data_IF_415757663878
#
_entry.id   IF_415757663878
#
_cell.length_a   1.000
_cell.length_b   1.000
_cell.length_c   1.000
_cell.angle_alpha   90.00
_cell.angle_beta   90.00
_cell.angle_gamma   90.00
#
_symmetry.space_group_name_H-M   'P 1'
#
loop_
_entity.id
_entity.type
_entity.pdbx_description
1 polymer ?
#
# COMPACT_ATOMS: atom_id res chain seq x y z
N UNK A 1 -14.45 -43.23 -0.62
CA UNK A 1 -14.07 -43.58 0.92
C UNK A 1 -12.81 -43.44 0.91
N UNK A 2 -12.56 -41.69 1.12
CA UNK A 2 -11.71 -40.72 1.86
C UNK A 2 -11.62 -39.66 2.40
N UNK A 3 -12.38 -39.61 3.25
CA UNK A 3 -12.16 -37.60 2.98
C UNK A 3 -11.12 -37.42 4.13
N UNK A 4 -10.10 -36.58 3.46
CA UNK A 4 -9.85 -36.23 4.40
C UNK A 4 -9.82 -34.72 4.83
N UNK A 5 -9.86 -34.65 6.73
CA UNK A 5 -10.71 -33.60 7.58
C UNK A 5 -9.23 -33.06 7.90
N UNK A 6 -8.86 -31.72 7.13
CA UNK A 6 -7.84 -30.80 7.16
C UNK A 6 -8.17 -30.26 8.35
N UNK A 7 -8.07 -30.62 9.61
CA UNK A 7 -8.40 -29.53 11.22
C UNK A 7 -6.94 -28.26 11.03
N UNK A 8 -7.32 -27.56 10.80
CA UNK A 8 -6.56 -26.11 11.15
C UNK A 8 -6.18 -26.28 12.30
N UNK A 9 -4.56 -26.15 12.95
CA UNK A 9 -4.31 -26.29 14.32
C UNK A 9 -4.68 -24.69 14.25
N UNK A 10 -5.30 -23.42 14.48
CA UNK A 10 -5.30 -22.14 15.19
C UNK A 10 -4.38 -22.15 16.07
N UNK A 11 -3.26 -21.69 16.07
CA UNK A 11 -2.74 -21.11 17.84
C UNK A 11 -3.41 -21.05 18.63
N UNK A 12 -3.70 -21.78 20.06
CA UNK A 12 -4.68 -21.44 20.78
C UNK A 12 -3.71 -19.89 21.67
N UNK A 13 -3.79 -19.12 21.34
CA UNK A 13 -3.45 -17.69 21.97
C UNK A 13 -4.23 -18.04 23.76
N UNK A 14 -3.86 -18.58 24.58
CA UNK A 14 -4.85 -18.95 25.88
C UNK A 14 -4.97 -17.47 25.87
N UNK A 15 -6.33 -17.26 26.39
CA UNK A 15 -7.51 -16.27 26.60
C UNK A 15 -6.52 -15.63 28.11
N UNK A 16 -5.73 -14.38 28.22
CA UNK A 16 -5.43 -13.98 28.89
C UNK A 16 -6.77 -13.72 29.93
N UNK A 17 -6.68 -14.46 31.09
CA UNK A 17 -7.53 -14.10 32.37
C UNK A 17 -7.74 -12.85 32.39
N UNK A 18 -8.67 -11.81 32.14
CA UNK A 18 -9.07 -10.84 32.71
C UNK A 18 -9.83 -10.77 33.71
N UNK A 19 -9.65 -10.37 35.25
CA UNK A 19 -10.49 -10.48 36.13
C UNK A 19 -12.10 -10.33 35.23
N UNK A 20 -12.87 -11.15 36.06
CA UNK A 20 -13.87 -11.37 35.84
C UNK A 20 -14.78 -9.90 36.81
N UNK A 21 -15.19 -9.01 35.94
CA UNK A 21 -15.66 -7.72 36.80
C UNK A 21 -15.73 -6.31 35.68
N UNK A 22 -15.34 -6.62 34.71
CA UNK A 22 -15.60 -5.29 33.72
C UNK A 22 -15.65 -5.61 31.90
N UNK A 23 -16.72 -6.65 31.94
CA UNK A 23 -17.38 -6.81 30.79
C UNK A 23 -18.40 -6.34 30.51
N UNK A 24 -18.61 -4.97 30.43
CA UNK A 24 -19.35 -3.44 29.73
C UNK A 24 -18.24 -3.90 28.43
N UNK A 25 -19.16 -4.24 27.26
CA UNK A 25 -18.53 -4.02 26.04
C UNK A 25 -18.16 -2.61 25.59
N UNK A 26 -16.81 -2.46 24.95
CA UNK A 26 -16.15 -1.60 24.71
C UNK A 26 -16.75 -1.29 23.06
N UNK A 27 -17.53 -0.79 22.62
CA UNK A 27 -18.44 -1.09 21.19
C UNK A 27 -18.58 0.66 20.52
N UNK A 28 -17.87 0.74 19.09
CA UNK A 28 -17.12 -0.29 18.72
C UNK A 28 -15.70 -0.36 18.53
N UNK A 29 -14.85 -1.19 18.82
CA UNK A 29 -13.50 -1.26 18.69
C UNK A 29 -13.42 -1.43 16.67
N UNK A 30 -12.65 -0.68 16.13
CA UNK A 30 -12.44 -0.66 14.88
C UNK A 30 -10.42 -0.02 14.51
N UNK A 31 -10.13 -1.10 13.64
CA UNK A 31 -9.08 -1.16 13.74
C UNK A 31 -7.92 -1.48 12.22
N UNK A 32 -7.61 -0.64 11.76
CA UNK A 32 -7.25 -0.43 10.41
C UNK A 32 -5.69 -0.53 9.91
N UNK A 33 -5.57 -2.25 9.60
CA UNK A 33 -4.10 -2.46 9.29
C UNK A 33 -3.99 -3.45 7.50
N UNK A 34 -3.11 -2.85 7.13
CA UNK A 34 -2.86 -3.85 5.92
C UNK A 34 -3.00 -5.27 6.13
N UNK A 35 -3.69 -5.91 5.13
CA UNK A 35 -3.82 -7.48 4.87
C UNK A 35 -2.34 -8.18 4.77
N UNK A 36 -1.82 -7.33 4.23
CA UNK A 36 -0.57 -7.71 3.86
C UNK A 36 0.88 -6.79 4.15
N UNK A 37 1.74 -7.64 4.77
CA UNK A 37 3.04 -6.59 4.84
C UNK A 37 4.31 -6.68 4.47
N UNK A 38 4.70 -6.03 3.82
CA UNK A 38 6.28 -5.90 3.23
C UNK A 38 7.61 -5.68 3.96
N UNK A 39 8.67 -6.54 4.20
CA UNK A 39 9.79 -6.39 4.66
C UNK A 39 10.70 -5.18 4.79
N UNK A 40 10.74 -4.38 5.50
CA UNK A 40 11.48 -3.28 5.73
C UNK A 40 10.80 -1.92 5.14
N UNK A 41 9.20 -2.14 5.41
CA UNK A 41 8.72 -1.12 4.82
C UNK A 41 7.67 -0.54 6.15
N UNK A 42 7.34 0.78 5.93
CA UNK A 42 7.09 1.21 7.73
C UNK A 42 5.91 0.28 7.62
N UNK A 43 5.30 -0.21 8.65
CA UNK A 43 3.82 -0.74 8.61
C UNK A 43 3.26 -0.22 10.16
N UNK A 44 1.91 0.79 10.03
CA UNK A 44 1.43 1.51 10.96
C UNK A 44 -0.31 0.54 10.99
N UNK A 45 -0.47 1.03 12.53
CA UNK A 45 -1.98 0.00 12.86
C UNK A 45 -2.66 1.80 12.85
N UNK A 46 -4.21 1.86 12.69
CA UNK A 46 -4.71 2.93 12.79
C UNK A 46 -5.79 1.73 14.42
N UNK A 47 -6.03 2.91 15.32
CA UNK A 47 -6.60 2.24 16.41
C UNK A 47 -7.87 3.14 16.75
N UNK A 48 -9.12 2.89 16.66
CA UNK A 48 -10.28 4.24 17.04
C UNK A 48 -11.01 3.57 18.47
N UNK A 49 -11.49 3.56 18.82
CA UNK A 49 -12.07 3.20 20.51
C UNK A 49 -12.85 4.62 20.77
N UNK A 50 -14.11 3.98 21.48
CA UNK A 50 -15.10 4.91 22.13
C UNK A 50 -15.10 3.86 23.75
N UNK A 51 -14.65 4.99 24.13
CA UNK A 51 -15.43 4.19 25.95
C UNK A 51 -16.39 4.35 26.13
N UNK A 52 -17.12 3.34 27.31
CA UNK A 52 -18.33 3.42 27.16
C UNK A 52 -19.19 4.53 28.43
N UNK A 53 -19.87 4.77 28.42
CA UNK A 53 -20.64 5.80 29.17
C UNK A 53 -20.37 5.96 30.76
N UNK A 54 -19.98 5.05 31.02
CA UNK A 54 -19.48 4.97 32.67
C UNK A 54 -17.94 5.48 32.50
N UNK A 55 -17.11 5.71 31.32
CA UNK A 55 -15.89 5.46 31.27
C UNK A 55 -15.07 4.51 31.86
N UNK A 56 -13.69 4.57 32.00
CA UNK A 56 -12.76 3.28 32.05
C UNK A 56 -11.23 3.24 32.34
N UNK A 57 -10.92 2.63 33.04
CA UNK A 57 -9.39 2.40 33.12
C UNK A 57 -9.09 1.17 32.77
N UNK A 58 -7.88 0.99 31.48
CA UNK A 58 -7.42 0.29 31.00
C UNK A 58 -5.79 -0.14 31.38
N UNK A 59 -4.70 -0.93 31.28
CA UNK A 59 -3.54 -0.95 31.32
C UNK A 59 -2.95 -0.78 29.81
N UNK A 60 -2.31 0.31 29.18
CA UNK A 60 -2.09 0.77 28.27
C UNK A 60 -1.61 0.09 26.87
N UNK A 61 -1.41 -1.20 27.47
CA UNK A 61 -0.76 -2.27 26.89
C UNK A 61 -2.40 -2.75 25.94
N UNK A 62 -3.38 -2.74 26.67
CA UNK A 62 -4.80 -3.52 26.28
C UNK A 62 -4.94 -2.41 24.78
N UNK A 63 -4.85 -1.21 24.94
CA UNK A 63 -5.30 -0.16 23.91
C UNK A 63 -3.68 -0.10 22.81
N UNK A 64 -2.52 -1.26 22.55
CA UNK A 64 -1.91 -1.19 22.09
C UNK A 64 -1.77 -2.60 20.82
N UNK A 65 -1.57 -2.07 19.70
CA UNK A 65 -1.81 -3.48 18.79
C UNK A 65 -0.38 -4.01 18.95
N UNK A 66 -0.32 -5.53 19.17
CA UNK A 66 1.11 -5.93 19.64
C UNK A 66 0.85 -7.25 18.17
N UNK A 67 2.23 -7.18 17.99
CA UNK A 67 2.81 -8.26 17.03
C UNK A 67 3.04 -9.34 17.60
N UNK A 68 2.75 -10.60 17.12
CA UNK A 68 3.49 -12.00 17.53
C UNK A 68 4.27 -12.97 16.33
N UNK A 69 4.70 -13.73 16.85
CA UNK A 69 5.90 -14.79 16.07
C UNK A 69 4.59 -15.74 16.08
N UNK A 70 4.90 -16.46 14.94
CA UNK A 70 4.20 -18.20 14.45
C UNK A 70 4.17 -18.11 15.49
N UNK A 71 4.81 -18.94 16.60
CA UNK A 71 4.90 -19.63 17.71
C UNK A 71 3.70 -18.56 19.38
N UNK A 72 3.04 -17.04 19.02
CA UNK A 72 2.97 -16.75 19.95
C UNK A 72 3.78 -16.28 20.57
N UNK A 73 4.79 -15.77 20.57
CA UNK A 73 5.63 -15.23 20.82
C UNK A 73 6.00 -13.48 20.48
N UNK A 74 5.73 -12.84 21.86
CA UNK A 74 5.47 -11.36 21.34
C UNK A 74 6.68 -10.73 20.67
N UNK A 75 6.26 -9.50 19.72
CA UNK A 75 7.41 -8.80 19.02
C UNK A 75 7.43 -7.15 19.57
N UNK A 76 8.61 -7.37 20.02
CA UNK A 76 8.62 -5.87 20.80
C UNK A 76 8.35 -5.75 22.19
N UNK A 77 8.57 -4.59 22.55
CA UNK A 77 8.32 -4.35 24.24
C UNK A 77 6.55 -3.80 24.18
N UNK A 78 5.37 -4.40 25.04
CA UNK A 78 4.37 -3.71 24.99
C UNK A 78 4.78 -2.68 26.22
N UNK A 79 4.09 -1.99 26.46
CA UNK A 79 4.11 -0.34 27.12
C UNK A 79 3.42 -0.85 28.57
N UNK A 80 4.09 -0.06 29.66
CA UNK A 80 3.49 -0.18 31.02
C UNK A 80 2.88 1.56 31.26
N UNK A 81 1.70 0.94 32.17
CA UNK A 81 0.71 1.73 32.79
C UNK A 81 -0.64 1.50 32.28
N UNK A 82 -0.91 2.56 33.41
CA UNK A 82 -2.83 3.07 32.66
C UNK A 82 -3.02 4.07 32.07
N UNK A 83 -4.35 3.94 31.27
CA UNK A 83 -4.85 4.94 30.58
C UNK A 83 -6.70 5.18 31.54
N UNK A 84 -6.79 5.97 31.97
CA UNK A 84 -8.04 6.35 31.83
C UNK A 84 -8.97 7.03 31.02
N UNK A 85 -9.99 6.77 30.44
CA UNK A 85 -10.66 7.14 29.36
C UNK A 85 -12.31 7.92 29.96
N UNK A 86 -12.27 9.01 29.54
CA UNK A 86 -13.72 9.46 30.16
C UNK A 86 -14.97 9.29 29.74
N UNK A 87 -16.05 8.76 30.60
CA UNK A 87 -17.24 8.52 29.81
C UNK A 87 -17.50 9.16 27.86
N UNK A 88 -17.44 7.93 27.00
CA UNK A 88 -17.95 8.47 25.61
C UNK A 88 -16.55 8.61 24.97
N UNK A 89 -15.55 8.87 25.46
CA UNK A 89 -14.20 9.79 25.01
C UNK A 89 -14.34 8.51 23.56
N UNK A 90 -13.78 9.35 22.63
CA UNK A 90 -13.56 8.29 21.32
C UNK A 90 -11.55 9.08 21.13
N UNK A 91 -10.63 7.81 21.61
CA UNK A 91 -9.57 8.33 21.66
C UNK A 91 -8.92 6.79 19.92
N UNK A 92 -8.25 7.84 18.94
CA UNK A 92 -8.06 7.79 17.68
C UNK A 92 -6.41 7.52 17.63
N UNK A 93 -5.65 7.00 17.57
CA UNK A 93 -4.22 6.60 17.32
C UNK A 93 -3.53 5.91 16.36
N UNK A 94 -2.49 6.16 15.93
CA UNK A 94 -1.56 5.60 15.10
C UNK A 94 -0.66 4.67 15.68
N UNK A 95 -0.13 3.78 15.62
CA UNK A 95 0.93 3.01 15.89
C UNK A 95 2.33 2.31 14.76
N UNK A 96 3.21 2.46 15.10
CA UNK A 96 3.75 2.20 14.09
C UNK A 96 4.61 1.16 14.51
N UNK A 97 4.96 0.02 14.57
CA UNK A 97 5.34 -1.61 14.53
C UNK A 97 6.29 -1.69 14.09
N UNK A 98 6.71 -0.98 13.19
CA UNK A 98 7.86 -1.07 12.00
C UNK A 98 9.07 -1.81 12.51
N UNK A 99 9.63 -1.36 13.32
CA UNK A 99 11.04 -1.73 14.30
C UNK A 99 10.31 -3.26 15.01
N UNK A 100 8.90 -3.37 15.56
CA UNK A 100 8.66 -4.14 16.40
C UNK A 100 8.71 -6.14 15.29
N UNK A 101 8.13 -5.09 14.08
CA UNK A 101 8.36 -6.29 13.23
C UNK A 101 9.35 -6.98 12.32
N UNK A 102 10.52 -6.15 12.56
CA UNK A 102 11.92 -5.91 11.47
C UNK A 102 12.68 -7.35 11.69
N UNK A 103 12.22 -7.95 12.83
CA UNK A 103 13.13 -9.66 13.25
C UNK A 103 12.30 -10.49 12.45
N UNK A 104 11.00 -10.07 11.77
CA UNK A 104 10.10 -10.86 11.54
C UNK A 104 10.90 -11.46 9.67
N UNK A 105 10.90 -12.81 9.57
CA UNK A 105 11.72 -13.25 8.08
C UNK A 105 10.75 -12.49 7.04
N UNK A 106 11.74 -11.97 5.61
CA UNK A 106 10.84 -11.52 4.80
C UNK A 106 9.58 -12.54 3.56
N UNK A 107 9.66 -13.53 4.60
CA UNK A 107 8.39 -14.84 4.07
C UNK A 107 7.98 -14.78 4.87
N UNK A 108 8.12 -14.37 6.44
CA UNK A 108 7.76 -15.09 7.43
C UNK A 108 6.25 -14.37 7.33
N UNK A 109 5.12 -15.15 8.56
CA UNK A 109 4.00 -14.99 8.66
C UNK A 109 4.06 -14.14 10.18
N UNK A 110 3.21 -13.10 10.60
CA UNK A 110 3.02 -12.27 12.07
C UNK A 110 1.48 -12.42 12.09
N UNK A 111 1.08 -12.83 13.55
CA UNK A 111 -0.51 -12.63 13.92
C UNK A 111 0.09 -10.86 14.75
N UNK A 112 -1.21 -9.93 14.10
CA UNK A 112 -1.43 -8.40 15.08
C UNK A 112 -2.49 -8.74 15.64
N UNK A 113 -2.58 -8.49 17.22
CA UNK A 113 -3.36 -8.69 17.80
C UNK A 113 -3.32 -7.26 18.90
N UNK A 114 -4.94 -6.85 19.42
CA UNK A 114 -5.04 -6.04 20.32
C UNK A 114 -6.10 -6.25 21.40
N UNK A 115 -5.30 -6.60 22.54
CA UNK A 115 -6.02 -7.31 23.52
C UNK A 115 -6.83 -6.09 24.45
N UNK A 116 -8.08 -5.82 23.46
CA UNK A 116 -9.30 -5.18 24.20
C UNK A 116 -10.55 -5.98 24.84
N UNK A 117 -10.53 -5.49 26.30
CA UNK A 117 -11.29 -6.34 27.41
C UNK A 117 -12.99 -6.27 26.61
N UNK A 118 -13.32 -7.64 26.48
CA UNK A 118 -14.87 -8.18 26.74
C UNK A 118 -14.95 -8.37 24.80
N UNK A 119 -14.13 -8.02 24.11
CA UNK A 119 -14.56 -7.50 22.62
C UNK A 119 -13.95 -9.25 21.78
N UNK A 120 -13.73 -10.47 22.59
CA UNK A 120 -12.72 -10.97 21.72
C UNK A 120 -11.58 -10.19 21.07
N UNK A 121 -10.29 -10.77 21.32
CA UNK A 121 -9.46 -10.35 21.03
C UNK A 121 -9.43 -10.26 19.52
N UNK A 122 -9.38 -8.70 18.78
CA UNK A 122 -9.28 -8.60 17.23
C UNK A 122 -7.97 -9.10 16.97
N UNK A 123 -7.67 -10.08 16.36
CA UNK A 123 -6.55 -10.56 15.85
C UNK A 123 -6.52 -10.78 14.25
N UNK A 124 -5.78 -10.56 13.80
CA UNK A 124 -5.14 -10.20 12.01
C UNK A 124 -3.97 -10.82 11.84
N UNK A 125 -3.98 -12.45 11.00
CA UNK A 125 -2.37 -13.06 10.70
C UNK A 125 -2.34 -12.26 9.29
N UNK A 126 -1.03 -11.60 9.14
CA UNK A 126 -0.81 -10.81 8.14
C UNK A 126 0.30 -12.12 7.18
N UNK A 127 0.52 -12.37 6.16
CA UNK A 127 1.15 -12.92 5.41
C UNK A 127 1.76 -11.76 4.58
N UNK A 128 3.43 -12.03 4.11
CA UNK A 128 4.24 -11.43 3.26
C UNK A 128 3.61 -11.10 2.10
N UNK A 129 3.98 -10.06 1.60
CA UNK A 129 3.57 -9.54 0.35
C UNK A 129 4.55 -10.52 -0.68
N UNK A 130 4.31 -11.56 -1.73
CA UNK A 130 4.92 -12.57 -2.69
C UNK A 130 5.80 -11.67 -3.23
N UNK A 131 6.92 -11.55 -3.22
CA UNK A 131 7.97 -10.96 -3.45
C UNK A 131 8.10 -11.30 -5.18
N UNK A 132 7.78 -10.71 -6.27
CA UNK A 132 8.94 -11.59 -7.14
C UNK A 132 10.32 -11.98 -7.21
N UNK A 133 10.36 -12.71 -7.14
CA UNK A 133 12.05 -13.37 -7.66
C UNK A 133 12.29 -12.46 -8.81
N UNK A 134 14.28 -12.52 -8.38
CA UNK A 134 15.19 -11.53 -9.24
C UNK A 134 14.91 -12.06 -10.52
N UNK A 135 14.28 -11.37 -11.54
CA UNK A 135 13.44 -11.72 -13.02
C UNK A 135 13.61 -10.80 -13.81
N UNK A 136 14.42 -11.15 -15.09
CA UNK A 136 14.65 -9.90 -15.98
C UNK A 136 13.35 -9.80 -16.82
N UNK A 137 12.73 -9.30 -16.26
CA UNK A 137 11.54 -8.71 -17.08
C UNK A 137 11.64 -8.02 -18.18
N UNK A 138 12.85 -8.11 -19.36
CA UNK A 138 12.88 -7.95 -20.63
C UNK A 138 12.91 -8.95 -21.15
N UNK A 139 12.98 -10.43 -20.66
CA UNK A 139 13.13 -11.63 -20.97
C UNK A 139 11.95 -12.40 -20.86
N UNK A 140 10.71 -12.16 -19.96
CA UNK A 140 9.42 -12.98 -19.78
C UNK A 140 8.66 -12.57 -20.94
N UNK A 141 8.07 -13.60 -20.86
CA UNK A 141 6.75 -13.78 -21.85
C UNK A 141 5.98 -12.49 -21.85
N UNK A 142 5.00 -12.17 -23.12
CA UNK A 142 4.05 -10.76 -22.62
C UNK A 142 2.80 -11.92 -21.69
N UNK A 143 2.78 -12.68 -22.27
CA UNK A 143 1.46 -13.67 -21.74
C UNK A 143 1.62 -13.67 -19.94
N UNK A 144 2.91 -13.11 -19.20
CA UNK A 144 2.86 -13.84 -18.13
C UNK A 144 3.16 -12.11 -17.24
N UNK A 145 3.22 -11.40 -18.19
CA UNK A 145 3.45 -10.08 -17.70
C UNK A 145 2.12 -9.70 -16.53
N UNK A 146 1.03 -10.09 -16.71
CA UNK A 146 -0.58 -9.80 -15.81
C UNK A 146 -0.11 -10.73 -14.66
N UNK A 147 1.23 -11.83 -14.59
CA UNK A 147 0.95 -12.15 -13.10
C UNK A 147 1.81 -11.21 -12.25
N UNK A 148 2.15 -10.03 -12.85
CA UNK A 148 2.84 -9.08 -11.58
C UNK A 148 2.52 -7.60 -11.54
N UNK A 149 2.49 -6.96 -10.23
CA UNK A 149 2.17 -6.08 -9.64
C UNK A 149 2.97 -4.95 -9.35
N UNK A 150 2.81 -4.04 -8.69
CA UNK A 150 3.82 -2.83 -8.59
C UNK A 150 3.37 -1.94 -7.01
N UNK A 151 3.83 -2.03 -6.02
CA UNK A 151 3.43 -1.39 -4.53
C UNK A 151 4.67 -0.72 -5.11
N UNK A 152 4.30 1.06 -4.86
CA UNK A 152 5.37 2.40 -5.03
C UNK A 152 4.86 2.27 -3.37
N UNK A 153 5.87 2.59 -2.23
CA UNK A 153 6.66 3.16 -1.08
C UNK A 153 6.76 4.43 -0.64
N UNK A 154 6.09 5.40 -0.41
CA UNK A 154 6.44 6.81 -0.31
C UNK A 154 6.15 7.03 1.16
N UNK A 155 6.84 8.44 0.99
CA UNK A 155 6.88 9.20 2.40
C UNK A 155 5.23 9.35 2.65
N UNK A 156 3.82 9.26 2.06
CA UNK A 156 2.76 9.58 2.32
C UNK A 156 2.08 8.10 2.51
N UNK A 157 2.70 7.08 2.18
CA UNK A 157 2.07 5.00 2.67
C UNK A 157 2.58 4.60 1.20
N UNK A 158 1.70 3.70 0.94
CA UNK A 158 1.85 3.04 -0.52
C UNK A 158 0.76 3.17 -1.01
N UNK A 159 1.43 2.74 -2.74
CA UNK A 159 0.23 2.94 -3.67
C UNK A 159 0.34 1.55 -4.51
N UNK A 160 -0.33 0.76 -4.36
CA UNK A 160 -0.25 -0.64 -5.25
C UNK A 160 -1.22 -0.11 -6.88
N UNK A 161 -0.20 -0.69 -7.28
CA UNK A 161 -1.12 -1.07 -8.98
C UNK A 161 -0.83 -2.31 -9.83
N UNK A 162 -2.48 -2.30 -9.80
CA UNK A 162 -2.69 -3.45 -11.21
C UNK A 162 -1.82 -2.82 -12.80
N UNK A 163 -1.21 -3.65 -13.45
CA UNK A 163 -0.89 -3.61 -14.25
C UNK A 163 -1.91 -3.73 -15.73
N UNK A 164 -1.83 -3.14 -17.19
CA UNK A 164 -2.38 -3.59 -18.11
C UNK A 164 -1.70 -4.32 -19.30
N UNK A 165 -0.76 -5.22 -19.39
CA UNK A 165 -0.42 -5.49 -20.12
C UNK A 165 -1.05 -6.30 -21.69
N UNK A 166 -2.41 -6.51 -21.11
CA UNK A 166 -3.00 -6.48 -22.74
C UNK A 166 -3.39 -5.63 -24.06
N UNK A 167 -3.21 -4.40 -23.28
CA UNK A 167 -3.15 -2.93 -23.82
C UNK A 167 -2.04 -2.26 -24.34
N UNK A 168 -1.07 -2.29 -23.36
CA UNK A 168 0.05 -1.79 -22.90
C UNK A 168 1.31 -2.29 -22.71
N UNK A 169 1.99 -3.38 -23.68
CA UNK A 169 2.68 -4.52 -22.86
C UNK A 169 4.12 -3.95 -22.81
N UNK A 170 4.97 -3.07 -23.56
CA UNK A 170 6.08 -2.71 -23.59
C UNK A 170 5.86 -1.58 -22.18
N UNK A 171 4.63 -0.56 -22.22
CA UNK A 171 4.93 0.42 -21.08
C UNK A 171 5.00 -0.89 -19.77
N UNK A 172 4.31 -1.79 -19.69
CA UNK A 172 4.18 -2.44 -18.33
C UNK A 172 5.64 -3.30 -18.26
N UNK A 173 6.19 -3.99 -19.11
CA UNK A 173 7.46 -5.03 -18.98
C UNK A 173 8.21 -3.12 -18.72
N UNK A 174 8.57 -2.24 -19.28
CA UNK A 174 9.66 -1.35 -19.22
C UNK A 174 9.37 -0.36 -17.63
N UNK A 175 7.89 -0.47 -17.09
CA UNK A 175 8.00 -0.53 -15.84
C UNK A 175 8.03 -1.78 -14.78
N UNK A 176 7.81 -2.93 -15.14
CA UNK A 176 8.02 -3.31 -14.36
C UNK A 176 9.70 -4.03 -14.08
N UNK A 177 10.53 -3.40 -14.95
CA UNK A 177 12.22 -4.25 -15.34
C UNK A 177 12.89 -2.54 -14.40
N UNK A 178 12.11 -1.38 -14.65
CA UNK A 178 12.46 0.19 -13.81
C UNK A 178 12.13 -0.17 -12.06
N UNK A 179 11.05 -0.64 -12.09
CA UNK A 179 10.87 -1.11 -10.40
C UNK A 179 11.55 -2.16 -9.76
N UNK A 180 11.67 -3.30 -10.17
CA UNK A 180 12.72 -4.66 -9.94
C UNK A 180 14.35 -3.87 -9.86
N UNK A 181 14.31 -3.28 -10.86
CA UNK A 181 16.31 -2.83 -10.78
C UNK A 181 16.20 -1.55 -9.75
N UNK A 182 15.73 -1.23 -8.97
CA UNK A 182 15.52 -0.26 -7.95
C UNK A 182 15.74 1.32 -8.58
N UNK A 183 15.34 1.24 -10.37
CA UNK A 183 15.71 2.58 -10.80
C UNK A 183 14.61 3.55 -9.64
N UNK A 184 13.21 3.66 -9.25
CA UNK A 184 12.21 4.42 -9.15
C UNK A 184 12.89 4.99 -7.72
N UNK A 185 14.17 3.76 -6.77
CA UNK A 185 14.34 4.02 -5.25
C UNK A 185 14.58 5.93 -5.10
N UNK A 186 14.23 5.71 -4.01
CA UNK A 186 14.53 7.43 -4.00
C UNK A 186 14.05 8.48 -4.76
N UNK A 187 13.20 8.27 -5.49
CA UNK A 187 13.39 9.44 -6.60
C UNK A 187 11.86 9.89 -5.92
N UNK A 188 11.25 10.67 -6.61
CA UNK A 188 10.35 11.94 -6.25
C UNK A 188 8.97 12.00 -7.09
N UNK A 189 7.69 12.50 -6.74
CA UNK A 189 6.84 13.13 -7.71
C UNK A 189 7.15 14.37 -7.68
N UNK A 190 7.97 15.39 -9.09
CA UNK A 190 8.32 16.32 -9.23
C UNK A 190 7.61 17.07 -9.81
N UNK A 191 6.41 16.93 -10.30
CA UNK A 191 5.05 17.51 -10.47
C UNK A 191 3.56 17.01 -9.98
N UNK A 192 3.29 17.95 -9.05
CA UNK A 192 2.01 17.70 -8.60
C UNK A 192 0.87 19.08 -8.85
N UNK A 193 -0.23 18.80 -9.41
CA UNK A 193 -1.21 19.30 -9.86
C UNK A 193 -2.75 18.65 -9.19
N UNK A 194 -3.44 19.54 -8.38
CA UNK A 194 -4.52 19.32 -8.10
C UNK A 194 -5.45 19.32 -8.68
N UNK A 195 -6.39 18.54 -9.07
CA UNK A 195 -7.52 18.22 -9.67
C UNK A 195 -7.16 17.46 -11.05
N UNK A 196 -5.77 16.91 -11.14
CA UNK A 196 -5.39 16.30 -12.71
C UNK A 196 -4.60 14.97 -12.05
N UNK A 197 -3.00 15.29 -11.63
CA UNK A 197 -2.45 14.14 -11.42
C UNK A 197 -1.12 14.62 -10.94
N UNK A 198 -0.37 13.66 -10.51
CA UNK A 198 0.73 13.51 -9.79
C UNK A 198 1.85 12.67 -10.64
N UNK A 199 2.79 13.46 -11.11
CA UNK A 199 4.07 12.75 -12.18
C UNK A 199 5.08 12.24 -11.57
N UNK A 200 5.88 11.37 -11.72
CA UNK A 200 7.26 11.16 -10.96
C UNK A 200 7.80 10.22 -11.69
N UNK A 201 8.89 9.30 -11.39
CA UNK A 201 9.71 8.17 -12.26
C UNK A 201 10.81 9.18 -12.72
N UNK A 202 11.61 10.06 -12.60
CA UNK A 202 12.47 11.17 -13.10
C UNK A 202 13.84 9.89 -12.97
N UNK A 203 13.80 9.02 -11.85
CA UNK A 203 14.81 8.19 -11.55
C UNK A 203 15.73 8.85 -10.38
N UNK A 204 16.58 8.34 -9.74
CA UNK A 204 17.48 8.99 -9.13
C UNK A 204 18.43 10.16 -9.78
N UNK A 205 18.85 11.14 -8.86
CA UNK A 205 20.10 11.76 -9.81
C UNK A 205 20.89 11.74 -10.03
N UNK A 206 22.11 11.99 -11.03
CA UNK A 206 22.62 11.00 -11.94
C UNK A 206 22.23 9.68 -12.92
N UNK A 207 21.07 9.25 -12.44
CA UNK A 207 20.74 7.82 -13.66
C UNK A 207 19.63 8.37 -14.56
N UNK A 208 20.08 7.88 -15.81
CA UNK A 208 19.17 8.07 -16.90
C UNK A 208 18.22 7.08 -17.25
N UNK A 209 17.13 7.03 -17.75
CA UNK A 209 15.91 5.77 -18.24
C UNK A 209 17.06 4.89 -19.17
N UNK A 210 17.48 3.62 -19.22
CA UNK A 210 17.76 2.94 -20.12
C UNK A 210 17.45 2.75 -21.42
N UNK A 211 16.27 2.95 -22.04
CA UNK A 211 15.40 3.28 -22.98
C UNK A 211 13.93 3.78 -23.97
N UNK A 212 13.73 4.50 -24.74
CA UNK A 212 12.01 5.16 -24.71
C UNK A 212 11.66 3.83 -25.03
N UNK A 213 10.25 4.51 -24.83
CA UNK A 213 8.98 2.96 -25.19
C UNK A 213 8.37 3.99 -26.10
N UNK A 214 7.81 3.24 -27.08
CA UNK A 214 6.70 3.31 -28.25
C UNK A 214 5.40 3.74 -27.59
N UNK A 215 4.60 4.93 -28.25
CA UNK A 215 3.48 5.03 -27.92
C UNK A 215 2.99 3.53 -27.86
N UNK A 216 1.68 3.34 -27.01
CA UNK A 216 0.59 2.10 -26.80
C UNK A 216 -0.67 2.67 -26.47
N UNK A 217 -0.99 3.73 -27.54
CA UNK A 217 -2.58 4.37 -27.30
C UNK A 217 -3.48 3.28 -27.45
N UNK A 218 -4.44 3.22 -26.69
CA UNK A 218 -5.98 2.56 -26.13
C UNK A 218 -6.65 2.87 -25.73
N UNK A 219 -7.96 1.84 -25.61
CA UNK A 219 -9.07 2.55 -25.36
C UNK A 219 -9.59 3.02 -24.25
N UNK A 220 -8.37 2.63 -23.19
CA UNK A 220 -8.46 2.92 -22.17
C UNK A 220 -8.61 4.50 -21.22
N UNK A 221 -10.00 4.34 -20.33
CA UNK A 221 -9.65 6.23 -19.60
C UNK A 221 -8.87 6.80 -19.44
N UNK A 222 -8.41 7.84 -19.03
CA UNK A 222 -7.71 8.32 -18.00
C UNK A 222 -8.54 9.07 -16.60
N UNK A 223 -9.13 7.79 -15.89
CA UNK A 223 -9.77 8.05 -14.63
C UNK A 223 -9.30 8.37 -13.49
N UNK A 224 -9.61 8.58 -12.51
CA UNK A 224 -8.92 8.69 -11.29
C UNK A 224 -7.69 7.16 -10.66
N UNK A 225 -6.90 7.66 -10.23
CA UNK A 225 -5.85 6.56 -10.39
C UNK A 225 -5.38 5.25 -11.40
N UNK A 226 -5.52 6.02 -12.51
CA UNK A 226 -4.90 5.42 -13.59
C UNK A 226 -3.64 5.85 -14.15
N UNK A 227 -2.60 4.69 -14.07
CA UNK A 227 -1.24 5.01 -14.21
C UNK A 227 -1.14 4.91 -15.45
N UNK A 228 -0.46 6.30 -16.15
CA UNK A 228 -0.29 6.22 -17.58
C UNK A 228 1.34 7.13 -17.90
N UNK A 229 1.92 7.28 -18.97
CA UNK A 229 3.32 7.05 -19.49
C UNK A 229 3.33 8.79 -19.50
N UNK A 230 4.09 9.28 -19.18
CA UNK A 230 4.59 10.98 -19.83
C UNK A 230 5.47 10.98 -20.46
N UNK A 231 5.45 11.73 -21.49
CA UNK A 231 6.50 12.01 -22.97
C UNK A 231 6.24 13.60 -23.22
N UNK A 232 6.97 13.56 -24.34
CA UNK A 232 7.36 15.11 -24.73
C UNK A 232 5.85 15.77 -25.44
N UNK A 233 5.50 16.56 -25.58
CA UNK A 233 4.26 16.80 -26.23
C UNK A 233 4.73 16.95 -27.46
N UNK A 234 5.72 17.32 -27.93
CA UNK A 234 5.51 17.04 -29.40
C UNK A 234 6.44 15.76 -30.20
N UNK A 235 6.57 14.64 -29.18
CA UNK A 235 7.30 13.44 -29.44
C UNK A 235 6.31 12.12 -28.77
N UNK A 236 5.17 11.67 -29.91
CA UNK A 236 4.63 10.57 -28.82
C UNK A 236 5.34 9.86 -28.76
N UNK A 237 6.87 9.13 -29.32
CA UNK A 237 7.24 7.92 -29.10
C UNK A 237 8.97 8.51 -27.78
N UNK A 238 8.79 9.40 -26.80
CA UNK A 238 9.64 10.07 -26.50
C UNK A 238 9.19 9.17 -24.50
N UNK A 239 8.19 8.57 -24.02
CA UNK A 239 7.95 7.90 -23.02
C UNK A 239 9.59 7.07 -22.68
N UNK A 240 9.61 7.35 -21.66
CA UNK A 240 11.15 6.63 -21.14
C UNK A 240 10.71 6.24 -19.82
N UNK A 241 10.74 6.18 -18.83
CA UNK A 241 11.11 5.90 -17.09
C UNK A 241 9.47 7.26 -16.75
N UNK A 242 8.95 7.78 -16.84
CA UNK A 242 8.54 9.23 -16.14
C UNK A 242 7.01 8.19 -16.14
N UNK A 243 6.27 8.62 -14.83
CA UNK A 243 4.49 8.09 -15.53
C UNK A 243 3.96 9.18 -14.72
N UNK A 244 2.59 9.32 -14.83
CA UNK A 244 1.63 9.88 -14.01
C UNK A 244 0.82 9.16 -13.34
N UNK A 245 0.10 9.86 -12.04
CA UNK A 245 -1.29 9.09 -11.76
C UNK A 245 -2.00 10.15 -11.53
N UNK A 246 -3.54 9.66 -11.99
CA UNK A 246 -4.56 10.83 -12.39
C UNK A 246 -5.34 10.90 -10.65
N UNK A 247 -5.19 12.19 -10.42
CA UNK A 247 -5.82 12.39 -9.41
C UNK A 247 -7.63 12.71 -9.39
N UNK A 248 -7.99 12.78 -10.75
CA UNK A 248 -9.24 12.99 -11.02
C UNK A 248 -9.40 12.56 -12.96
N UNK A 249 -10.91 12.64 -13.18
CA UNK A 249 -10.52 11.94 -14.47
C UNK A 249 -10.52 13.47 -15.40
N UNK A 250 -9.80 12.85 -16.53
CA UNK A 250 -9.55 13.87 -17.51
C UNK A 250 -9.11 13.47 -19.40
N UNK A 251 -10.43 13.53 -19.57
CA UNK A 251 -11.02 12.84 -20.95
C UNK A 251 -10.01 13.15 -22.20
N UNK A 252 -9.30 14.36 -21.99
CA UNK A 252 -8.64 15.03 -22.88
C UNK A 252 -7.24 14.35 -23.16
N UNK A 253 -7.50 13.43 -22.17
CA UNK A 253 -5.45 12.82 -22.39
C UNK A 253 -5.91 11.43 -23.24
N UNK A 254 -7.29 11.05 -23.07
CA UNK A 254 -7.68 9.47 -24.14
C UNK A 254 -7.46 9.60 -25.48
N UNK A 255 -6.52 8.26 -26.01
CA UNK A 255 -6.15 8.21 -27.23
C UNK A 255 -4.95 9.74 -27.43
N UNK A 256 -4.01 9.59 -26.60
CA UNK A 256 -2.97 11.08 -26.25
C UNK A 256 -2.02 10.63 -25.62
N UNK A 257 -2.04 9.55 -24.44
CA UNK A 257 -0.92 9.47 -23.56
C UNK A 257 -1.93 7.62 -23.40
N UNK A 258 -0.04 7.01 -23.01
CA UNK A 258 -0.63 5.52 -22.95
C UNK A 258 -0.93 5.13 -21.64
N UNK A 259 -2.21 5.22 -21.11
CA UNK A 259 -2.62 4.09 -19.75
C UNK A 259 -2.31 2.73 -19.98
N UNK A 260 -1.40 2.06 -18.87
CA UNK A 260 -1.04 1.08 -18.97
C UNK A 260 -1.04 0.37 -16.84
N UNK A 261 -2.14 0.84 -16.51
CA UNK A 261 -2.31 0.17 -15.23
C UNK A 261 -3.32 1.29 -14.71
N UNK A 262 -3.76 0.82 -13.35
CA UNK A 262 -4.46 1.40 -12.52
C UNK A 262 -4.02 0.99 -10.73
N UNK A 263 -4.33 2.05 -9.93
CA UNK A 263 -4.12 2.12 -8.62
C UNK A 263 -5.78 0.75 -8.18
N UNK A 264 -5.10 -0.44 -7.23
CA UNK A 264 -6.09 -1.18 -6.98
C UNK A 264 -6.27 -0.53 -5.14
N UNK A 265 -5.23 0.00 -4.61
CA UNK A 265 -5.48 0.63 -3.24
C UNK A 265 -4.51 2.16 -3.03
N UNK A 266 -4.42 2.65 -2.36
CA UNK A 266 -3.66 3.86 -2.03
C UNK A 266 -4.21 5.09 -2.93
N UNK A 267 -5.60 5.33 -3.47
CA UNK A 267 -5.92 6.75 -3.62
C UNK A 267 -5.69 7.90 -2.88
N UNK A 268 -6.01 7.51 -1.50
CA UNK A 268 -5.92 7.91 -0.42
C UNK A 268 -4.26 8.88 -0.17
N UNK A 269 -2.90 8.17 -0.77
CA UNK A 269 -1.88 8.61 -0.42
C UNK A 269 -1.52 9.51 -1.60
N UNK A 270 -2.72 9.28 -3.30
CA UNK A 270 -2.73 10.10 -3.69
C UNK A 270 -2.88 11.99 -3.56
N UNK A 271 -4.25 11.56 -2.80
CA UNK A 271 -4.95 12.65 -1.99
C UNK A 271 -3.69 13.01 -1.14
N UNK A 272 -3.00 12.84 -0.38
CA UNK A 272 -2.28 13.36 0.70
C UNK A 272 -0.76 14.01 0.08
N UNK A 273 -0.34 13.35 -1.45
CA UNK A 273 0.06 13.72 -2.43
C UNK A 273 -0.35 15.01 -2.94
N UNK A 274 -1.45 15.27 -3.10
CA UNK A 274 -2.01 16.30 -4.11
C UNK A 274 -2.13 17.62 -3.25
N UNK A 275 -2.19 17.63 -1.66
CA UNK A 275 -2.59 19.04 -1.10
C UNK A 275 -1.13 19.80 -0.93
N UNK A 276 -0.32 18.99 -1.50
CA UNK A 276 1.13 19.62 -1.60
C UNK A 276 1.44 20.28 -2.81
N UNK A 277 0.42 20.37 -3.79
CA UNK A 277 0.58 21.12 -5.19
C UNK A 277 0.27 22.54 -4.93
N UNK A 278 1.06 23.33 -5.75
CA UNK A 278 0.31 24.87 -5.58
C UNK A 278 -1.26 24.69 -6.27
N UNK A 279 -2.00 25.38 -5.26
CA UNK A 279 -3.21 25.47 -6.11
C UNK A 279 -3.43 26.31 -7.39
N UNK A 280 -2.17 27.50 -7.43
CA UNK A 280 -2.32 28.34 -8.36
C UNK A 280 -2.34 27.74 -9.72
N UNK A 281 -1.90 26.35 -9.88
CA UNK A 281 -1.13 25.97 -11.07
C UNK A 281 -1.93 24.79 -11.58
N UNK A 282 -2.60 24.52 -12.71
CA UNK A 282 -3.62 23.63 -13.28
C UNK A 282 -2.77 22.98 -14.50
N UNK A 283 -3.84 22.02 -15.33
CA UNK A 283 -3.45 21.55 -16.19
C UNK A 283 -2.87 22.13 -17.62
N UNK A 284 -3.41 23.16 -17.43
CA UNK A 284 -3.19 24.84 -18.47
C UNK A 284 -1.97 25.66 -18.15
N UNK A 285 -1.75 25.37 -17.11
CA UNK A 285 -0.50 25.92 -16.70
C UNK A 285 0.51 25.28 -15.53
N UNK A 286 1.37 24.49 -16.29
CA UNK A 286 2.16 23.48 -16.31
C UNK A 286 3.42 24.14 -15.37
N UNK A 287 3.74 25.20 -15.54
CA UNK A 287 5.46 25.84 -15.07
C UNK A 287 4.93 26.01 -13.44
N UNK A 288 6.08 25.47 -13.04
CA UNK A 288 5.96 25.40 -11.15
C UNK A 288 4.80 25.04 -10.47
N UNK A 289 4.19 24.06 -11.15
CA UNK A 289 3.65 22.52 -10.27
C UNK A 289 4.60 22.17 -9.43
N UNK A 290 5.77 22.00 -9.18
CA UNK A 290 6.75 21.49 -7.97
C UNK A 290 5.50 21.26 -6.56
N UNK A 291 5.66 19.99 -6.13
CA UNK A 291 5.49 20.12 -4.75
C UNK A 291 5.74 21.14 -4.04
N UNK A 292 5.13 21.59 -3.11
CA UNK A 292 5.51 22.83 -1.96
C UNK A 292 6.38 22.21 -0.84
N UNK A 293 6.35 20.68 -0.47
CA UNK A 293 7.36 19.50 -0.04
C UNK A 293 7.58 18.83 -0.48
N UNK A 294 8.70 17.96 -0.72
CA UNK A 294 9.37 16.71 -0.85
C UNK A 294 7.80 15.76 -1.47
N UNK A 295 7.84 14.77 -2.05
CA UNK A 295 7.22 13.82 -2.31
C UNK A 295 8.22 12.46 -2.78
N UNK A 296 8.75 11.65 -1.94
CA UNK A 296 9.46 11.26 -2.23
C UNK A 296 8.82 9.73 -2.48
N UNK A 297 9.42 9.07 -3.43
CA UNK A 297 9.35 7.37 -3.81
C UNK A 297 10.06 7.25 -3.10
N UNK A 298 10.31 6.17 -1.77
CA UNK A 298 11.20 5.74 -1.11
C UNK A 298 11.68 4.69 -2.01
N UNK A 299 10.55 3.46 -2.42
CA UNK A 299 10.78 2.26 -3.14
C UNK A 299 9.78 1.94 -4.10
N UNK A 300 9.93 0.79 -5.27
CA UNK A 300 9.07 0.24 -6.25
C UNK A 300 9.77 -0.79 -5.95
N UNK A 301 8.32 -2.06 -5.53
CA UNK A 301 8.01 -3.26 -5.14
C UNK A 301 7.37 -3.92 -6.25
N UNK A 302 8.28 -4.92 -7.37
CA UNK A 302 7.56 -6.18 -8.09
C UNK A 302 6.76 -7.15 -7.49
N UNK A 303 5.51 -7.24 -7.23
CA UNK A 303 5.15 -8.61 -6.37
C UNK A 303 4.21 -9.30 -7.38
N UNK A 304 4.13 -10.84 -7.01
CA UNK A 304 3.22 -11.57 -7.83
C UNK A 304 1.50 -11.03 -7.50
N UNK A 305 1.04 -10.47 -8.95
CA UNK A 305 -0.57 -11.02 -8.33
C UNK A 305 -1.17 -11.91 -7.65
N UNK A 306 -1.51 -11.35 -7.01
CA UNK A 306 -2.72 -12.42 -6.29
C UNK A 306 -3.73 -13.07 -7.17
N UNK A 307 -4.02 -14.58 -7.00
CA UNK A 307 -5.25 -15.07 -7.82
C UNK A 307 -6.83 -13.79 -7.56
N UNK A 308 -6.96 -13.61 -8.53
CA UNK A 308 -8.00 -12.68 -9.10
C UNK A 308 -9.29 -13.42 -8.08
N UNK A 309 -10.12 -12.21 -7.37
CA UNK A 309 -11.37 -12.57 -6.81
C UNK A 309 -12.54 -13.72 -7.57
N UNK A 310 -11.81 -13.93 -8.76
CA UNK A 310 -12.66 -14.70 -9.67
C UNK A 310 -12.58 -15.88 -9.76
N UNK A 311 -11.15 -16.23 -9.41
CA UNK A 311 -11.05 -18.09 -9.52
C UNK A 311 -10.58 -18.75 -8.05
N UNK A 312 -11.25 -17.99 -7.15
CA UNK A 312 -11.37 -19.13 -5.85
C UNK A 312 -12.49 -19.36 -5.40
N UNK A 313 -13.75 -19.57 -6.45
CA UNK A 313 -15.60 -20.13 -6.62
C UNK A 313 -15.19 -21.31 -7.51
N UNK A 314 -14.28 -21.97 -8.04
CA UNK A 314 -14.47 -22.87 -8.93
C UNK A 314 -13.26 -24.22 -8.42
N UNK A 315 -13.55 -24.97 -7.18
CA UNK A 315 -13.38 -26.40 -7.31
C UNK A 315 -14.13 -26.98 -6.42
#
# INVERSE_FOLDING_TARGET
MFASILFMLAPMVSPLVVQEGAAEVLQPVTWEASDLWIAGAPFEVSLKITAPANGMQLPLWALTPAAFDVNGKALGKRPTGMIALAPGQVVETRFDLTAAIAGVAPKGTFTLACAIAGSGAASQVLSPVPLAEELDFMTIPEEELGGFEVIMLTNRGAMWFELWPEVAPNHVRNFLDLASTGFYDGSHFHRVIPGFMIQGGGGQPGKSPPRKVMAEFNSSKHEAGVLSAARLGNDINSATSQFFVMHRNYPSLNGRYTPYGKLKSGMEVVEKIVVTGDPRFSANTPKGSTPTTPQNIMRAIVVRAGPSAGEASGK
#
